data_IF_624616918484
#
_entry.id   IF_624616918484
#
_cell.length_a   1.000
_cell.length_b   1.000
_cell.length_c   1.000
_cell.angle_alpha   90.00
_cell.angle_beta   90.00
_cell.angle_gamma   90.00
#
_symmetry.space_group_name_H-M   'P 1'
#
loop_
_entity.id
_entity.type
_entity.pdbx_description
1 polymer ?
#
# COMPACT_ATOMS: atom_id res chain seq x y z
N UNK A 1 -9.41 20.06 -11.28
CA UNK A 1 -8.94 18.45 -10.89
C UNK A 1 -9.68 17.52 -9.47
N UNK A 2 -10.02 16.67 -10.30
CA UNK A 2 -11.04 15.62 -9.01
C UNK A 2 -10.14 15.58 -7.99
N UNK A 3 -10.57 15.57 -6.62
CA UNK A 3 -9.38 15.95 -5.29
C UNK A 3 -9.23 14.06 -4.80
N UNK A 4 -8.04 13.77 -5.23
CA UNK A 4 -7.52 12.40 -5.05
C UNK A 4 -7.65 11.96 -3.53
N UNK A 5 -9.18 11.54 -3.64
CA UNK A 5 -9.37 10.79 -2.06
C UNK A 5 -8.28 9.30 -2.05
N UNK A 6 -7.36 9.87 -0.84
CA UNK A 6 -6.32 8.66 -0.96
C UNK A 6 -7.16 7.26 0.07
N UNK A 7 -7.18 5.91 -0.71
CA UNK A 7 -7.35 4.93 -0.19
C UNK A 7 -6.91 3.75 0.70
N UNK A 8 -7.09 3.75 1.78
CA UNK A 8 -6.02 2.63 2.47
C UNK A 8 -6.28 1.02 1.76
N UNK A 9 -5.64 0.99 1.44
CA UNK A 9 -6.02 -1.12 1.25
C UNK A 9 -6.18 -1.86 2.58
N UNK A 10 -7.35 -1.90 2.45
CA UNK A 10 -7.59 -3.29 3.16
C UNK A 10 -6.81 -4.60 3.16
N UNK A 11 -6.55 -5.36 4.48
CA UNK A 11 -5.37 -6.49 4.38
C UNK A 11 -5.26 -7.15 3.17
N UNK A 12 -6.21 -7.99 2.41
CA UNK A 12 -6.32 -8.73 1.73
C UNK A 12 -5.55 -7.66 0.38
N UNK A 13 -5.85 -6.40 -0.06
CA UNK A 13 -5.52 -5.63 -1.40
C UNK A 13 -3.93 -5.55 -0.68
N UNK A 14 -3.65 -5.23 -0.07
CA UNK A 14 -2.17 -5.09 0.66
C UNK A 14 -1.47 -5.91 0.26
N UNK A 15 -1.96 -7.37 0.89
CA UNK A 15 -1.14 -8.53 0.58
C UNK A 15 -1.08 -8.69 -1.02
N UNK A 16 -2.21 -8.36 -1.48
CA UNK A 16 -1.99 -8.62 -3.33
C UNK A 16 -0.92 -7.79 -4.06
N UNK A 17 -0.87 -6.30 -3.28
CA UNK A 17 -0.09 -5.37 -3.60
C UNK A 17 1.19 -5.16 -3.45
N UNK A 18 1.59 -6.34 -2.55
CA UNK A 18 3.08 -6.86 -1.81
C UNK A 18 3.51 -7.80 -2.84
N UNK A 19 2.93 -8.61 -2.93
CA UNK A 19 3.49 -9.73 -4.04
C UNK A 19 3.85 -9.18 -5.18
N UNK A 20 2.87 -7.78 -5.52
CA UNK A 20 3.26 -7.45 -6.74
C UNK A 20 4.64 -6.17 -7.13
N UNK A 21 4.53 -6.03 -5.57
CA UNK A 21 5.55 -5.03 -5.84
C UNK A 21 6.78 -5.57 -5.56
N UNK A 22 7.05 -6.69 -4.52
CA UNK A 22 7.98 -7.49 -4.69
C UNK A 22 8.52 -8.34 -5.77
N UNK A 23 7.67 -8.34 -6.63
CA UNK A 23 8.36 -8.93 -8.27
C UNK A 23 8.26 -7.74 -9.05
N UNK A 24 8.15 -6.72 -9.01
CA UNK A 24 8.29 -5.20 -10.13
C UNK A 24 7.93 -5.68 -11.15
N UNK A 25 6.97 -6.12 -11.49
CA UNK A 25 6.67 -6.57 -13.05
C UNK A 25 5.03 -6.40 -12.76
N UNK A 26 4.68 -6.61 -13.97
CA UNK A 26 3.09 -6.63 -14.38
C UNK A 26 2.72 -7.95 -14.75
N UNK A 27 1.54 -8.43 -14.04
CA UNK A 27 0.92 -9.97 -14.29
C UNK A 27 -0.59 -9.53 -14.67
N UNK A 28 -0.62 -11.35 -15.03
CA UNK A 28 -2.28 -11.36 -15.77
C UNK A 28 -2.86 -11.96 -14.41
N UNK A 29 -3.80 -11.81 -14.85
CA UNK A 29 -4.65 -12.31 -13.52
C UNK A 29 -4.75 -13.79 -13.31
N UNK A 30 -4.36 -14.71 -13.89
CA UNK A 30 -4.21 -16.07 -13.91
C UNK A 30 -3.07 -16.27 -13.44
N UNK A 31 -1.93 -15.69 -13.67
CA UNK A 31 -0.81 -16.21 -12.79
C UNK A 31 -0.68 -15.55 -10.84
N UNK A 32 -1.20 -14.22 -10.72
CA UNK A 32 -1.95 -14.07 -9.69
C UNK A 32 -2.67 -14.71 -8.82
N UNK A 33 -3.75 -15.57 -9.60
CA UNK A 33 -4.71 -16.74 -9.11
C UNK A 33 -4.17 -17.58 -8.43
N UNK A 34 -3.28 -18.28 -9.60
CA UNK A 34 -1.93 -19.32 -9.54
C UNK A 34 -1.33 -19.51 -8.26
N UNK A 35 -0.66 -18.12 -8.03
CA UNK A 35 0.25 -17.52 -7.22
C UNK A 35 -0.67 -17.90 -5.98
N UNK A 36 -1.13 -16.99 -5.35
CA UNK A 36 -2.13 -17.14 -4.35
C UNK A 36 -2.64 -18.49 -3.73
N UNK A 37 -3.47 -19.34 -4.23
CA UNK A 37 -3.81 -20.69 -4.77
C UNK A 37 -3.10 -21.22 -4.04
N UNK A 38 -1.73 -21.44 -4.67
CA UNK A 38 -0.88 -22.07 -4.51
C UNK A 38 0.55 -22.07 -2.95
N UNK A 39 0.99 -20.95 -3.38
CA UNK A 39 1.95 -20.07 -2.26
C UNK A 39 1.14 -19.87 -0.67
N UNK A 40 -0.01 -18.90 -1.38
CA UNK A 40 -0.56 -18.30 0.29
C UNK A 40 -1.58 -18.99 0.61
N UNK A 41 -2.11 -20.38 -0.09
CA UNK A 41 -2.79 -21.09 0.15
C UNK A 41 -4.60 -20.66 0.25
N UNK A 42 -4.26 -19.79 -0.86
CA UNK A 42 -6.12 -18.95 -0.28
C UNK A 42 -7.01 -19.78 -1.67
N UNK A 43 -8.06 -20.10 -1.44
CA UNK A 43 -8.98 -21.07 -2.24
C UNK A 43 -9.81 -20.02 -2.96
N UNK A 44 -9.11 -18.92 -3.49
CA UNK A 44 -10.19 -18.04 -4.07
C UNK A 44 -10.39 -18.44 -5.44
N UNK A 45 -11.74 -18.00 -5.75
CA UNK A 45 -12.53 -18.44 -7.72
C UNK A 45 -11.82 -17.21 -8.10
N UNK A 46 -11.70 -17.00 -9.52
CA UNK A 46 -11.06 -15.73 -10.58
C UNK A 46 -11.96 -14.55 -10.30
N UNK A 47 -13.57 -14.99 -10.12
CA UNK A 47 -14.25 -13.55 -9.97
C UNK A 47 -13.97 -13.00 -8.39
N UNK A 48 -13.44 -13.64 -7.19
CA UNK A 48 -12.87 -13.09 -6.03
C UNK A 48 -11.50 -12.19 -6.23
N UNK A 49 -10.87 -12.82 -6.74
CA UNK A 49 -9.15 -12.10 -7.66
C UNK A 49 -9.51 -10.82 -8.03
N UNK A 50 -10.47 -11.30 -9.38
CA UNK A 50 -10.85 -9.85 -10.15
C UNK A 50 -11.43 -8.57 -9.50
N UNK A 51 -12.38 -8.98 -8.27
CA UNK A 51 -12.98 -8.02 -7.14
C UNK A 51 -11.89 -7.01 -6.67
N UNK A 52 -11.23 -7.88 -6.00
CA UNK A 52 -9.77 -7.27 -5.30
C UNK A 52 -8.91 -6.14 -6.63
N UNK A 53 -8.67 -6.81 -7.69
CA UNK A 53 -7.79 -6.52 -8.69
C UNK A 53 -8.91 -5.10 -9.08
N UNK A 54 -10.21 -5.26 -9.30
CA UNK A 54 -10.68 -3.62 -10.09
C UNK A 54 -10.39 -3.24 -8.85
N UNK A 55 -11.33 -3.00 -7.63
CA UNK A 55 -10.92 -2.32 -6.50
C UNK A 55 -9.32 -1.10 -6.26
N UNK A 56 -8.33 -1.93 -6.43
CA UNK A 56 -7.18 -1.50 -6.60
C UNK A 56 -6.44 -0.58 -7.96
N UNK A 57 -7.62 -0.97 -9.10
CA UNK A 57 -7.66 0.23 -10.13
C UNK A 57 -8.38 1.62 -9.51
N UNK A 58 -9.81 1.49 -9.26
CA UNK A 58 -10.41 2.31 -8.80
C UNK A 58 -9.34 3.03 -7.88
N UNK A 59 -8.84 2.74 -7.18
CA UNK A 59 -7.61 3.01 -5.96
C UNK A 59 -6.55 3.77 -6.58
N UNK A 60 -6.42 3.97 -7.96
CA UNK A 60 -4.97 3.85 -8.60
C UNK A 60 -3.96 3.08 -8.04
N UNK A 61 -4.09 2.01 -7.90
CA UNK A 61 -2.65 1.24 -7.36
C UNK A 61 -2.41 0.50 -8.50
N UNK A 62 -3.10 0.03 -9.42
CA UNK A 62 -2.96 -0.70 -10.70
C UNK A 62 -4.00 -0.04 -11.67
N UNK A 63 -2.78 -0.09 -12.85
CA UNK A 63 -3.47 0.08 -14.10
C UNK A 63 -3.70 -1.47 -15.30
N UNK A 64 -4.60 -1.15 -15.55
CA UNK A 64 -5.06 -2.55 -16.20
C UNK A 64 -5.09 -2.46 -18.14
N UNK A 65 -4.64 -3.26 -19.04
CA UNK A 65 -4.33 -3.33 -19.75
C UNK A 65 -4.96 -4.76 -20.52
N UNK A 66 -5.72 -4.32 -21.95
CA UNK A 66 -6.16 -5.82 -22.40
C UNK A 66 -5.03 -5.96 -22.93
N UNK A 67 -4.54 -7.40 -23.25
CA UNK A 67 -3.29 -8.10 -24.09
C UNK A 67 -3.90 -9.66 -24.56
N UNK A 68 -4.51 -9.43 -25.61
CA UNK A 68 -5.29 -10.92 -26.27
C UNK A 68 -6.73 -11.01 -25.66
N UNK A 69 -7.06 -12.06 -24.85
CA UNK A 69 -8.08 -12.27 -24.55
C UNK A 69 -7.95 -12.23 -22.57
N UNK A 70 -6.69 -11.85 -22.11
CA UNK A 70 -6.21 -11.83 -20.85
C UNK A 70 -6.28 -10.02 -20.59
N UNK A 71 -6.44 -9.68 -19.30
CA UNK A 71 -6.06 -8.67 -18.77
C UNK A 71 -4.34 -8.95 -17.90
N UNK A 72 -3.59 -7.54 -18.50
CA UNK A 72 -2.29 -7.73 -17.65
C UNK A 72 -2.43 -5.97 -16.50
N UNK A 73 -2.76 -6.08 -15.18
CA UNK A 73 -2.39 -5.53 -14.26
C UNK A 73 -0.69 -4.85 -13.96
N UNK A 74 -0.73 -3.23 -13.93
CA UNK A 74 0.47 -3.19 -13.74
C UNK A 74 0.64 -1.90 -12.72
N UNK A 75 1.47 -1.79 -12.03
CA UNK A 75 2.07 -1.43 -10.50
C UNK A 75 1.48 0.23 -10.75
N UNK A 76 1.42 0.94 -10.26
CA UNK A 76 1.40 2.71 -10.40
C UNK A 76 1.99 3.09 -9.40
N UNK A 77 2.19 2.43 -8.43
CA UNK A 77 3.09 3.07 -7.07
C UNK A 77 3.84 1.94 -7.25
N UNK A 78 4.96 2.28 -6.58
CA UNK A 78 5.90 1.50 -5.70
C UNK A 78 5.23 1.77 -4.39
N UNK A 79 5.75 0.58 -3.09
CA UNK A 79 5.86 0.16 -1.87
C UNK A 79 5.96 1.75 -1.18
N UNK A 80 7.03 2.18 -1.34
CA UNK A 80 7.89 3.36 -0.51
C UNK A 80 6.72 4.65 -1.02
N UNK A 81 5.93 4.71 -2.38
CA UNK A 81 5.49 5.86 -2.62
C UNK A 81 3.68 5.59 -2.08
N UNK A 82 3.33 4.32 -1.64
CA UNK A 82 2.43 3.83 -1.15
C UNK A 82 2.35 4.26 0.55
N UNK A 83 3.41 4.05 1.15
CA UNK A 83 3.63 4.44 2.36
C UNK A 83 3.82 5.25 2.83
N UNK A 84 4.61 6.36 1.85
CA UNK A 84 4.28 7.85 2.06
C UNK A 84 2.98 8.52 2.00
N UNK A 85 2.20 8.18 0.82
CA UNK A 85 0.83 8.58 0.71
C UNK A 85 0.10 8.54 2.22
N UNK A 86 -0.03 6.89 2.52
CA UNK A 86 -1.01 6.20 3.71
C UNK A 86 -0.28 6.91 5.16
N UNK A 87 1.04 7.43 5.06
CA UNK A 87 1.64 8.29 6.09
C UNK A 87 0.90 9.39 6.57
N UNK A 88 1.33 10.37 5.48
CA UNK A 88 0.49 11.75 5.12
C UNK A 88 -0.92 11.27 5.35
N UNK A 89 -1.74 10.21 5.31
CA UNK A 89 -2.89 10.68 5.20
C UNK A 89 -3.72 10.26 6.23
N UNK A 90 -2.71 9.61 6.80
CA UNK A 90 -2.91 9.59 8.59
C UNK A 90 -2.71 10.94 9.47
N UNK A 91 -1.36 11.17 8.88
CA UNK A 91 -0.97 12.77 9.88
C UNK A 91 -2.08 13.52 9.08
N UNK A 92 -2.80 13.63 8.34
CA UNK A 92 -3.78 14.74 7.70
C UNK A 92 -5.12 14.15 9.01
N UNK A 93 -5.43 13.03 8.89
CA UNK A 93 -6.34 12.88 9.35
C UNK A 93 -6.89 13.07 10.73
N UNK A 94 -5.58 12.27 11.41
CA UNK A 94 -5.48 11.88 12.55
C UNK A 94 -4.93 13.36 13.51
N UNK A 95 -3.91 13.83 13.01
CA UNK A 95 -2.90 14.69 13.82
C UNK A 95 -2.62 15.95 13.24
N UNK A 96 -4.15 16.43 12.47
CA UNK A 96 -4.03 17.58 11.35
C UNK A 96 -3.19 18.06 10.82
N UNK A 97 -2.45 17.26 10.08
CA UNK A 97 -0.97 17.47 9.16
C UNK A 97 0.22 17.60 10.01
N UNK A 98 -0.19 18.06 11.72
CA UNK A 98 0.90 18.08 12.64
C UNK A 98 1.74 17.03 12.94
N UNK A 99 3.42 16.87 12.24
CA UNK A 99 4.22 15.61 12.56
C UNK A 99 4.84 16.62 14.14
N UNK A 100 4.58 17.20 14.50
CA UNK A 100 5.28 17.36 16.23
C UNK A 100 3.72 16.68 16.80
N UNK A 101 2.64 16.75 16.80
CA UNK A 101 1.22 16.30 17.43
C UNK A 101 1.54 14.66 17.21
N UNK A 102 2.10 14.42 16.09
CA UNK A 102 2.02 12.67 16.38
C UNK A 102 2.95 12.56 16.91
N UNK A 103 4.02 13.10 16.86
CA UNK A 103 5.46 12.58 17.99
C UNK A 103 5.00 12.72 19.43
N UNK A 104 4.66 14.06 19.62
CA UNK A 104 3.96 14.15 20.95
C UNK A 104 2.87 13.13 21.79
N UNK A 105 2.11 12.37 21.22
CA UNK A 105 1.24 11.54 20.92
C UNK A 105 1.68 10.16 21.16
N UNK A 106 3.01 9.76 20.85
CA UNK A 106 3.99 8.63 20.84
C UNK A 106 4.62 9.00 22.03
N UNK A 107 4.97 10.15 22.71
CA UNK A 107 6.03 10.77 23.53
C UNK A 107 5.67 10.14 25.00
N UNK A 108 3.68 10.17 25.09
CA UNK A 108 3.14 9.99 26.12
C UNK A 108 2.70 8.16 26.12
N UNK A 109 3.31 7.89 25.21
CA UNK A 109 3.47 6.66 25.27
C UNK A 109 5.28 5.86 25.02
N UNK A 110 5.62 5.60 26.54
CA UNK A 110 6.86 4.87 26.33
C UNK A 110 7.87 4.82 24.95
N UNK A 111 8.18 5.70 24.33
CA UNK A 111 9.56 5.91 23.47
C UNK A 111 10.45 5.48 23.87
N UNK A 112 10.88 4.31 23.46
CA UNK A 112 12.53 3.70 24.06
C UNK A 112 13.11 4.59 23.81
N UNK A 113 14.42 5.44 25.07
CA UNK A 113 15.43 6.38 25.16
C UNK A 113 16.42 6.21 23.66
N UNK A 114 16.38 5.37 23.59
CA UNK A 114 17.10 4.92 21.98
C UNK A 114 16.81 5.32 21.12
N UNK A 115 15.52 5.15 20.90
CA UNK A 115 14.88 5.92 19.85
C UNK A 115 14.42 7.29 19.44
N UNK A 116 14.30 7.70 20.19
CA UNK A 116 14.55 9.00 20.42
C UNK A 116 15.94 10.10 20.88
N UNK A 117 16.98 9.46 20.81
CA UNK A 117 18.33 10.40 20.52
C UNK A 117 18.76 9.56 19.15
N UNK A 118 18.42 9.16 18.59
CA UNK A 118 17.94 8.72 17.41
C UNK A 118 17.73 9.81 16.29
N UNK A 119 16.15 9.64 16.31
CA UNK A 119 14.90 10.14 16.19
C UNK A 119 15.76 12.13 16.12
N UNK A 120 15.98 12.38 17.32
CA UNK A 120 16.66 13.87 17.47
C UNK A 120 17.89 14.12 16.69
N UNK A 121 18.61 13.20 16.71
CA UNK A 121 20.42 13.16 15.72
C UNK A 121 19.50 13.08 14.04
N UNK A 122 18.88 12.82 14.00
CA UNK A 122 18.60 12.15 12.46
C UNK A 122 17.62 13.74 11.72
N UNK A 123 16.91 14.18 13.20
CA UNK A 123 16.44 15.32 12.31
C UNK A 123 17.58 16.73 12.49
N UNK A 124 18.29 16.92 13.11
CA UNK A 124 19.88 17.75 13.28
C UNK A 124 21.02 17.53 12.31
N UNK A 125 20.99 16.03 11.68
CA UNK A 125 21.40 16.09 10.16
C UNK A 125 21.03 16.26 9.27
N UNK A 126 19.65 16.61 9.11
CA UNK A 126 19.03 17.21 7.95
C UNK A 126 18.49 18.72 7.93
#
# INVERSE_FOLDING_TARGET
MKEVNFYKLSETEEELMNVIWEQNRSFRSTELLDFFNREKGKRWKSQTLTTFLTRLVDKGMLDVKKDGRSNVYIPLLSIKEYRKREAQSVLDRMYKGSVRNFLASLYDEKVPPDEMEELKKWFSDK
#
